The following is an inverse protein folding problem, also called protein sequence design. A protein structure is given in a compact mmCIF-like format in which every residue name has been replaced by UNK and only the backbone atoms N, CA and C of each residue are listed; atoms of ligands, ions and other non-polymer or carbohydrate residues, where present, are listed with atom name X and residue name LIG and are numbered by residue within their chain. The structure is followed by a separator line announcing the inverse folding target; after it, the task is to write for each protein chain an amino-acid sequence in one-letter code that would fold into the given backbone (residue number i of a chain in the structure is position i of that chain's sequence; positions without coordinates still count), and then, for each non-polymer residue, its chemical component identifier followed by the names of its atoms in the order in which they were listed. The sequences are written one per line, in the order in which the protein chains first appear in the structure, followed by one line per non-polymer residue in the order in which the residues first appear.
data_IF_552868549585
#
_entry.id   IF_552868549585
#
_cell.length_a   1.000
_cell.length_b   1.000
_cell.length_c   1.000
_cell.angle_alpha   90.00
_cell.angle_beta   90.00
_cell.angle_gamma   90.00
#
_symmetry.space_group_name_H-M   'P 1'
#
loop_
_entity.id
_entity.type
_entity.pdbx_description
1 polymer ?
#
# COMPACT_ATOMS: atom_id res chain seq x y z
N UNK A 1 -47.13 8.34 -48.32
CA UNK A 1 -47.20 7.26 -48.27
C UNK A 1 -46.74 6.86 -47.16
N UNK A 2 -47.68 6.01 -46.14
CA UNK A 2 -47.08 5.46 -45.00
C UNK A 2 -47.22 4.09 -44.80
N UNK A 3 -46.22 3.92 -44.40
CA UNK A 3 -45.52 2.51 -44.22
C UNK A 3 -46.34 1.64 -42.64
N UNK A 4 -47.10 0.45 -42.64
CA UNK A 4 -47.57 -0.14 -41.31
C UNK A 4 -46.45 -0.62 -40.94
N UNK A 5 -46.38 -0.70 -39.05
CA UNK A 5 -45.91 -1.03 -38.49
C UNK A 5 -45.72 -2.73 -38.50
N UNK A 6 -44.25 -3.36 -38.42
CA UNK A 6 -44.02 -4.55 -37.81
C UNK A 6 -43.53 -5.15 -36.63
N UNK A 7 -44.63 -6.26 -36.44
CA UNK A 7 -44.84 -7.20 -34.92
C UNK A 7 -43.64 -7.48 -34.88
N UNK A 8 -43.44 -7.91 -33.73
CA UNK A 8 -42.33 -8.35 -33.23
C UNK A 8 -42.28 -9.71 -33.28
N UNK A 9 -41.22 -10.46 -33.61
CA UNK A 9 -41.26 -11.77 -33.17
C UNK A 9 -41.65 -12.87 -32.49
N UNK A 10 -42.44 -13.21 -32.31
CA UNK A 10 -42.80 -14.83 -30.87
C UNK A 10 -41.75 -15.33 -30.12
N UNK A 11 -42.11 -15.21 -28.83
CA UNK A 11 -41.40 -15.59 -27.66
C UNK A 11 -40.77 -17.48 -27.92
N UNK A 12 -39.47 -17.94 -28.51
CA UNK A 12 -38.68 -19.01 -28.37
C UNK A 12 -38.41 -19.78 -27.36
N UNK A 13 -38.90 -20.64 -26.68
CA UNK A 13 -38.83 -21.24 -25.66
C UNK A 13 -37.46 -21.72 -24.62
N UNK A 14 -36.83 -21.57 -23.33
CA UNK A 14 -35.76 -21.14 -22.72
C UNK A 14 -34.91 -22.50 -22.51
N UNK A 15 -35.36 -23.33 -23.19
CA UNK A 15 -35.05 -24.94 -22.42
C UNK A 15 -33.66 -25.33 -23.45
N UNK A 16 -33.28 -24.58 -24.38
CA UNK A 16 -32.40 -25.01 -25.07
C UNK A 16 -30.66 -24.31 -25.67
N UNK A 17 -30.11 -24.15 -24.15
CA UNK A 17 -28.70 -23.50 -24.03
C UNK A 17 -27.63 -25.07 -23.81
N UNK A 18 -26.92 -25.03 -25.02
CA UNK A 18 -25.72 -25.63 -24.87
C UNK A 18 -24.83 -25.15 -24.50
N UNK A 19 -23.73 -25.88 -23.61
CA UNK A 19 -22.67 -23.85 -23.39
C UNK A 19 -21.53 -24.40 -23.77
N UNK A 20 -21.55 -25.74 -25.26
CA UNK A 20 -20.76 -26.24 -26.01
C UNK A 20 -20.48 -25.34 -27.68
N UNK A 21 -21.82 -25.10 -27.61
CA UNK A 21 -21.83 -24.37 -29.23
C UNK A 21 -21.49 -23.43 -29.39
N UNK A 22 -20.39 -23.05 -30.31
CA UNK A 22 -20.45 -21.67 -30.91
C UNK A 22 -21.77 -20.99 -31.79
N UNK A 23 -21.88 -20.07 -31.29
CA UNK A 23 -23.13 -19.23 -31.69
C UNK A 23 -22.96 -18.83 -33.32
N UNK A 24 -24.05 -18.79 -34.09
CA UNK A 24 -24.35 -19.87 -35.50
C UNK A 24 -24.40 -17.90 -36.16
N UNK A 25 -23.45 -17.46 -36.78
CA UNK A 25 -23.48 -16.44 -38.36
C UNK A 25 -23.27 -15.55 -38.02
N UNK A 26 -21.38 -15.61 -38.45
CA UNK A 26 -20.85 -14.09 -38.76
C UNK A 26 -20.13 -14.41 -40.13
N UNK A 27 -20.29 -14.11 -41.55
CA UNK A 27 -19.29 -14.40 -42.50
C UNK A 27 -17.93 -14.09 -42.01
N UNK A 28 -17.24 -14.59 -42.24
CA UNK A 28 -15.60 -14.10 -41.93
C UNK A 28 -15.94 -12.96 -43.46
N UNK A 29 -16.06 -11.88 -43.67
CA UNK A 29 -15.49 -10.68 -44.31
C UNK A 29 -14.75 -10.23 -43.85
N UNK A 30 -13.24 -10.84 -44.52
CA UNK A 30 -12.18 -9.22 -44.19
C UNK A 30 -12.34 -8.19 -44.76
N UNK A 31 -11.41 -7.32 -44.19
CA UNK A 31 -11.81 -5.48 -44.45
C UNK A 31 -11.33 -5.19 -45.98
N UNK A 32 -12.02 -4.47 -46.10
CA UNK A 32 -11.86 -4.20 -47.80
C UNK A 32 -10.19 -3.52 -47.64
N UNK A 33 -8.86 -4.04 -48.43
CA UNK A 33 -7.73 -3.80 -48.58
C UNK A 33 -6.72 -4.61 -48.43
N UNK A 34 -7.08 -5.95 -48.09
CA UNK A 34 -6.19 -7.26 -47.83
C UNK A 34 -6.32 -7.98 -49.00
N UNK A 35 -5.23 -7.63 -50.02
CA UNK A 35 -5.04 -8.81 -51.55
C UNK A 35 -3.97 -9.98 -50.90
N UNK A 36 -4.28 -10.85 -50.55
CA UNK A 36 -3.44 -12.17 -50.38
C UNK A 36 -2.16 -12.51 -51.22
N UNK A 37 -0.78 -12.56 -50.91
CA UNK A 37 0.29 -12.63 -51.56
C UNK A 37 -0.27 -13.90 -52.42
N UNK A 38 0.42 -13.99 -53.86
CA UNK A 38 0.13 -14.90 -54.75
C UNK A 38 0.94 -16.09 -54.64
N UNK A 39 0.35 -17.48 -55.03
CA UNK A 39 0.99 -18.49 -54.61
C UNK A 39 2.27 -19.24 -55.21
N UNK A 40 3.22 -19.14 -54.19
CA UNK A 40 4.69 -19.49 -54.69
C UNK A 40 6.14 -19.37 -53.93
N UNK A 41 5.61 -18.73 -52.96
CA UNK A 41 6.85 -18.34 -51.98
C UNK A 41 6.64 -19.30 -50.70
N UNK A 42 7.18 -20.60 -51.18
CA UNK A 42 7.68 -21.28 -49.41
C UNK A 42 8.87 -20.83 -49.29
N UNK A 43 9.19 -19.42 -48.60
CA UNK A 43 10.74 -19.45 -48.07
C UNK A 43 10.83 -20.52 -46.66
N UNK A 44 11.57 -21.20 -46.50
CA UNK A 44 12.21 -22.00 -45.70
C UNK A 44 12.74 -21.24 -44.52
N UNK A 45 12.14 -20.97 -43.44
CA UNK A 45 12.75 -20.36 -42.15
C UNK A 45 14.07 -21.07 -41.82
N UNK A 46 15.52 -20.76 -41.86
CA UNK A 46 16.20 -21.31 -41.74
C UNK A 46 16.83 -20.18 -40.53
N UNK A 47 16.84 -20.67 -38.68
CA UNK A 47 16.99 -19.52 -38.11
C UNK A 47 18.08 -19.22 -37.81
N UNK A 48 18.41 -17.59 -37.48
CA UNK A 48 19.68 -17.21 -37.57
C UNK A 48 20.85 -17.68 -37.01
N UNK A 49 22.06 -17.39 -37.15
CA UNK A 49 23.10 -18.20 -36.32
C UNK A 49 23.01 -17.58 -35.15
N UNK A 50 23.46 -18.36 -33.70
CA UNK A 50 23.95 -17.32 -33.07
C UNK A 50 24.59 -16.34 -32.57
N UNK A 51 24.17 -15.91 -32.21
CA UNK A 51 25.10 -14.15 -32.44
C UNK A 51 24.82 -12.59 -33.32
N UNK A 52 23.68 -13.14 -34.28
CA UNK A 52 23.22 -11.92 -34.89
C UNK A 52 21.85 -10.99 -33.99
N UNK A 53 22.37 -10.52 -33.50
CA UNK A 53 21.60 -9.12 -33.53
C UNK A 53 21.24 -7.91 -33.74
N UNK A 54 20.00 -7.78 -34.92
CA UNK A 54 19.97 -6.37 -35.50
C UNK A 54 19.80 -5.67 -35.07
N UNK A 55 21.23 -4.37 -35.29
CA UNK A 55 20.68 -3.29 -34.85
C UNK A 55 20.15 -2.35 -35.03
N UNK A 56 19.59 -1.51 -34.38
CA UNK A 56 18.28 -0.48 -34.44
C UNK A 56 18.56 0.63 -35.56
N UNK A 57 17.52 0.69 -36.28
CA UNK A 57 17.49 1.65 -37.47
C UNK A 57 18.01 2.82 -37.51
N UNK A 58 18.73 3.52 -38.34
CA UNK A 58 19.55 4.88 -37.64
C UNK A 58 17.97 6.20 -37.72
N UNK A 59 18.62 6.67 -36.82
CA UNK A 59 17.37 7.57 -36.73
C UNK A 59 16.67 7.22 -34.88
N UNK A 60 16.70 6.46 -34.52
CA UNK A 60 15.76 5.87 -33.19
C UNK A 60 17.06 6.46 -31.77
N UNK A 61 15.57 7.10 -31.24
CA UNK A 61 16.64 7.81 -30.19
C UNK A 61 16.75 6.03 -29.01
N UNK A 62 18.30 6.01 -28.63
CA UNK A 62 18.64 5.29 -27.71
C UNK A 62 18.34 5.63 -26.57
N UNK A 63 17.27 4.14 -25.86
CA UNK A 63 17.19 4.34 -24.77
C UNK A 63 18.04 3.50 -24.05
N UNK A 64 18.76 4.18 -23.04
CA UNK A 64 19.97 3.38 -22.57
C UNK A 64 18.80 2.77 -21.18
N UNK A 65 18.55 1.55 -20.99
CA UNK A 65 18.60 1.28 -19.02
C UNK A 65 16.89 0.82 -19.32
N UNK A 66 16.14 0.18 -20.16
CA UNK A 66 14.77 -0.94 -20.01
C UNK A 66 15.36 -2.03 -20.02
N UNK A 67 15.55 -2.33 -18.35
CA UNK A 67 15.88 -4.03 -17.80
C UNK A 67 14.62 -4.55 -18.37
N UNK A 68 14.28 -5.68 -19.23
CA UNK A 68 13.40 -6.18 -19.57
C UNK A 68 12.72 -7.04 -18.21
N UNK A 69 11.26 -7.31 -17.80
CA UNK A 69 10.63 -7.65 -16.89
C UNK A 69 11.04 -9.05 -17.00
N UNK A 70 11.03 -9.97 -15.86
CA UNK A 70 11.35 -11.42 -15.84
C UNK A 70 9.96 -11.78 -16.91
N UNK A 71 10.83 -13.48 -16.68
CA UNK A 71 9.36 -13.81 -17.91
C UNK A 71 8.68 -14.44 -16.58
N UNK A 72 7.55 -14.15 -16.87
CA UNK A 72 6.06 -14.72 -16.10
C UNK A 72 4.69 -13.33 -15.55
N UNK A 73 5.27 -12.20 -16.58
CA UNK A 73 3.96 -12.02 -16.46
C UNK A 73 3.01 -12.17 -17.33
N UNK A 74 1.65 -11.89 -17.38
CA UNK A 74 0.50 -12.06 -18.06
C UNK A 74 0.41 -10.55 -18.80
N UNK A 75 0.52 -11.15 -19.73
CA UNK A 75 0.47 -10.03 -20.52
C UNK A 75 -0.98 -8.95 -20.44
N UNK A 76 -0.48 -7.83 -20.37
CA UNK A 76 -1.36 -6.58 -20.04
C UNK A 76 -2.69 -6.53 -21.09
N UNK A 77 -3.65 -7.21 -20.81
CA UNK A 77 -5.11 -7.19 -21.58
C UNK A 77 -6.04 -5.97 -20.99
N UNK A 78 -6.12 -5.22 -22.03
CA UNK A 78 -7.50 -4.68 -22.13
C UNK A 78 -7.75 -3.70 -21.54
N UNK A 79 -7.81 -2.22 -22.43
CA UNK A 79 -8.69 -1.50 -22.34
C UNK A 79 -8.94 -0.10 -21.18
N UNK A 80 -8.05 0.12 -20.89
CA UNK A 80 -8.13 1.58 -20.20
C UNK A 80 -7.30 2.67 -21.02
N UNK A 81 -8.01 4.09 -21.47
CA UNK A 81 -7.40 5.30 -22.03
C UNK A 81 -6.11 4.70 -21.53
N UNK A 82 -5.05 4.99 -22.19
CA UNK A 82 -3.44 5.50 -21.94
C UNK A 82 -3.27 6.65 -21.61
N UNK A 83 -3.89 7.16 -20.50
CA UNK A 83 -2.83 8.35 -20.02
C UNK A 83 -1.74 7.78 -20.53
N UNK A 84 -0.84 8.85 -20.78
CA UNK A 84 0.42 8.91 -20.92
C UNK A 84 0.80 8.56 -20.18
N UNK A 85 2.21 7.76 -19.85
CA UNK A 85 2.80 7.60 -18.61
C UNK A 85 3.38 8.93 -18.02
N UNK A 86 3.36 9.72 -17.19
CA UNK A 86 4.32 10.76 -16.75
C UNK A 86 5.31 9.47 -15.97
N UNK A 87 6.50 9.48 -17.01
CA UNK A 87 7.88 9.17 -16.41
C UNK A 87 8.57 10.37 -16.05
N UNK A 88 8.51 10.67 -14.58
CA UNK A 88 9.86 11.30 -14.43
C UNK A 88 11.27 10.88 -15.22
N UNK A 89 11.55 11.61 -15.75
CA UNK A 89 12.63 11.58 -16.90
C UNK A 89 13.82 11.32 -15.90
N UNK A 90 14.51 10.72 -15.35
CA UNK A 90 15.93 10.36 -14.37
C UNK A 90 15.57 9.73 -13.48
N UNK A 91 16.81 10.30 -12.35
CA UNK A 91 17.33 8.92 -11.73
C UNK A 91 16.01 9.47 -10.57
N UNK A 92 15.49 8.77 -9.31
CA UNK A 92 15.21 8.71 -8.34
C UNK A 92 15.41 9.99 -7.32
N UNK A 93 14.24 10.95 -7.32
CA UNK A 93 14.58 11.75 -6.69
C UNK A 93 13.55 12.21 -5.58
N UNK A 94 14.26 12.30 -4.25
CA UNK A 94 13.66 12.12 -2.67
C UNK A 94 12.64 13.17 -2.68
N UNK A 95 13.34 14.36 -3.61
CA UNK A 95 12.09 15.94 -3.57
C UNK A 95 11.18 15.97 -4.55
N UNK A 96 11.34 14.46 -5.44
CA UNK A 96 10.33 14.42 -6.33
C UNK A 96 8.88 13.83 -5.49
N UNK A 97 9.21 12.68 -5.03
CA UNK A 97 8.44 11.73 -3.71
C UNK A 97 7.92 12.86 -3.04
N UNK A 98 8.52 13.85 -2.58
CA UNK A 98 7.91 14.78 -0.76
C UNK A 98 7.36 15.60 -2.30
N UNK A 99 7.09 16.10 -2.96
CA UNK A 99 6.61 17.45 -3.62
C UNK A 99 5.19 16.55 -4.54
N UNK A 100 5.02 15.41 -5.16
CA UNK A 100 3.86 14.68 -5.42
C UNK A 100 3.18 14.50 -3.95
N UNK A 101 3.27 13.88 -3.24
CA UNK A 101 3.44 12.91 -1.81
C UNK A 101 2.33 14.56 -1.46
N UNK A 102 2.98 15.78 -1.00
CA UNK A 102 2.60 16.94 -0.57
C UNK A 102 1.20 17.43 -1.35
N UNK A 103 1.55 17.42 -2.78
CA UNK A 103 0.35 18.06 -3.98
C UNK A 103 -0.95 17.24 -3.62
N UNK A 104 -0.54 15.66 -3.50
CA UNK A 104 -1.48 15.25 -3.61
C UNK A 104 -2.53 14.78 -2.01
N UNK A 105 -1.63 15.19 -1.03
CA UNK A 105 -2.23 15.59 0.53
C UNK A 105 -2.86 16.85 0.19
N UNK A 106 -2.39 17.96 0.19
CA UNK A 106 -2.29 19.01 0.15
C UNK A 106 -3.74 19.94 -0.54
N UNK A 107 -3.72 19.15 -2.15
CA UNK A 107 -4.93 19.59 -3.26
C UNK A 107 -6.16 18.71 -3.22
N UNK A 108 -6.03 17.88 -2.18
CA UNK A 108 -7.08 16.67 -1.87
C UNK A 108 -7.44 16.37 -0.42
N UNK A 109 -7.26 17.61 0.46
CA UNK A 109 -7.15 17.53 2.29
C UNK A 109 -8.35 16.68 2.67
N UNK A 110 -9.93 17.03 2.22
CA UNK A 110 -11.22 16.41 2.49
C UNK A 110 -11.36 15.43 2.15
N UNK A 111 -9.92 14.31 0.86
CA UNK A 111 -10.13 13.02 0.65
C UNK A 111 -9.29 12.15 1.17
N UNK A 112 -8.13 13.14 1.98
CA UNK A 112 -6.66 11.90 2.78
C UNK A 112 -7.46 12.36 4.07
N UNK A 113 -7.68 13.06 4.63
CA UNK A 113 -7.48 13.38 6.15
C UNK A 113 -8.21 12.75 6.42
N UNK A 114 -10.18 13.04 6.44
CA UNK A 114 -10.99 12.16 7.22
C UNK A 114 -10.66 10.89 7.42
N UNK A 115 -10.37 10.30 6.26
CA UNK A 115 -10.54 8.40 6.60
C UNK A 115 -9.28 7.98 7.53
N UNK A 116 -7.93 8.52 7.22
CA UNK A 116 -7.26 8.58 8.24
C UNK A 116 -7.31 8.90 9.46
N UNK A 117 -8.15 9.84 9.94
CA UNK A 117 -8.74 10.29 10.97
C UNK A 117 -9.48 9.30 11.70
N UNK A 118 -9.97 8.91 10.80
CA UNK A 118 -11.05 7.96 11.31
C UNK A 118 -10.24 6.56 11.62
N UNK A 119 -9.66 6.43 11.36
CA UNK A 119 -9.11 4.96 11.42
C UNK A 119 -7.53 5.12 12.86
N UNK A 120 -7.55 6.65 12.63
CA UNK A 120 -6.63 6.86 13.68
C UNK A 120 -7.43 6.94 15.16
N UNK A 121 -8.66 7.61 15.11
CA UNK A 121 -9.86 7.44 16.20
C UNK A 121 -9.81 5.80 16.64
N UNK A 122 -10.15 5.18 15.68
CA UNK A 122 -10.60 3.27 16.03
C UNK A 122 -9.14 3.00 16.34
N UNK A 123 -8.02 3.03 15.93
CA UNK A 123 -6.88 2.40 16.93
C UNK A 123 -6.55 3.27 18.28
N UNK A 124 -6.92 4.38 18.43
CA UNK A 124 -6.22 5.37 19.50
C UNK A 124 -7.27 5.66 20.60
N UNK A 125 -8.68 5.51 20.11
CA UNK A 125 -9.22 5.16 21.30
C UNK A 125 -9.60 3.95 22.13
N UNK A 126 -9.72 2.41 21.88
CA UNK A 126 -9.00 1.46 22.23
C UNK A 126 -7.55 1.48 23.12
N UNK A 127 -6.77 2.04 22.68
CA UNK A 127 -5.73 2.33 22.80
C UNK A 127 -5.27 3.23 24.32
N UNK A 128 -6.16 4.18 23.96
CA UNK A 128 -6.28 5.18 24.67
C UNK A 128 -6.96 4.81 26.28
N UNK A 129 -8.21 3.20 26.25
CA UNK A 129 -8.52 3.41 27.43
C UNK A 129 -7.97 2.38 28.03
N UNK A 130 -6.83 1.55 27.21
CA UNK A 130 -5.89 0.48 27.67
C UNK A 130 -4.73 1.34 28.83
N UNK A 131 -4.82 2.58 28.43
CA UNK A 131 -3.87 3.05 29.07
C UNK A 131 -4.69 3.76 29.85
N UNK A 132 -5.46 4.49 30.20
CA UNK A 132 -6.28 5.04 31.46
C UNK A 132 -6.89 3.64 32.30
N UNK A 133 -7.39 2.75 31.93
CA UNK A 133 -7.18 1.50 32.60
C UNK A 133 -5.86 1.07 33.36
N UNK A 134 -4.60 1.13 32.91
CA UNK A 134 -3.51 0.97 33.40
C UNK A 134 -2.87 2.35 34.44
N UNK A 135 -2.84 3.63 34.21
CA UNK A 135 -2.59 4.99 35.14
C UNK A 135 -4.04 4.71 36.17
N UNK A 136 -5.20 4.28 35.97
CA UNK A 136 -5.90 3.78 37.55
C UNK A 136 -5.59 2.94 38.29
N UNK A 137 -5.09 2.20 37.75
CA UNK A 137 -4.22 0.85 38.16
C UNK A 137 -3.08 1.26 39.17
N UNK A 138 -2.32 2.15 39.00
CA UNK A 138 -1.29 2.53 39.38
C UNK A 138 -1.72 2.94 41.01
N UNK A 139 -0.62 2.64 41.75
CA UNK A 139 -0.99 2.97 43.40
C UNK A 139 -0.61 4.43 43.65
N UNK A 140 -2.16 5.14 44.35
CA UNK A 140 -2.14 6.43 44.71
C UNK A 140 -1.43 6.88 45.71
N UNK A 141 -0.61 7.16 45.78
CA UNK A 141 0.06 7.86 46.92
C UNK A 141 -0.34 8.58 48.04
N UNK A 142 -1.37 8.35 48.60
CA UNK A 142 -1.82 8.89 49.95
C UNK A 142 -1.02 9.27 50.28
N UNK A 143 -0.33 10.28 50.53
CA UNK A 143 0.65 11.11 52.02
C UNK A 143 -0.86 11.73 52.97
N UNK A 144 -0.96 10.75 53.57
CA UNK A 144 -1.38 11.31 54.74
C UNK A 144 -0.63 11.43 55.92
N UNK A 145 -0.55 12.49 56.21
CA UNK A 145 -0.45 13.73 57.20
C UNK A 145 -0.79 13.19 57.93
N UNK A 146 -0.19 12.65 59.19
CA UNK A 146 -0.33 12.28 60.29
C UNK A 146 0.41 13.79 61.29
N UNK A 147 -0.04 14.89 61.62
CA UNK A 147 0.10 15.57 62.44
C UNK A 147 0.28 15.00 64.26
N UNK A 148 1.38 15.01 64.58
CA UNK A 148 1.51 14.48 65.91
C UNK A 148 2.92 14.16 66.32
N UNK A 149 3.62 15.24 66.80
CA UNK A 149 4.82 14.54 67.56
C UNK A 149 5.90 13.64 67.13
N UNK A 150 7.09 13.97 66.42
CA UNK A 150 8.47 13.63 66.92
C UNK A 150 9.01 12.28 66.77
N UNK A 151 8.24 11.45 65.66
CA UNK A 151 9.43 11.07 65.16
C UNK A 151 8.60 10.04 63.81
N UNK A 152 8.94 10.53 62.75
CA UNK A 152 8.17 10.11 61.38
C UNK A 152 8.99 8.97 60.74
N UNK A 153 8.58 7.73 61.07
CA UNK A 153 8.93 6.64 60.36
C UNK A 153 7.86 6.63 59.19
N UNK A 154 8.81 6.53 58.12
CA UNK A 154 8.29 6.97 56.70
C UNK A 154 8.19 5.46 56.21
N UNK A 155 6.99 4.73 56.16
CA UNK A 155 7.24 3.38 55.86
C UNK A 155 6.32 4.04 54.66
N UNK A 156 7.48 3.41 53.51
CA UNK A 156 7.05 3.56 51.94
C UNK A 156 6.22 2.33 51.50
N UNK A 157 5.30 1.82 51.87
CA UNK A 157 4.79 0.85 51.47
C UNK A 157 4.03 0.60 49.73
N UNK A 158 5.21 0.31 48.66
CA UNK A 158 4.89 0.01 47.57
C UNK A 158 4.05 -1.38 47.27
N UNK A 159 3.09 -0.87 47.60
CA UNK A 159 1.72 -1.57 46.58
C UNK A 159 1.88 -1.82 45.06
N UNK A 160 2.54 -2.71 44.59
CA UNK A 160 2.52 -2.41 43.02
C UNK A 160 1.16 -2.40 42.55
N UNK A 161 0.82 -2.09 40.70
CA UNK A 161 -0.51 -2.19 40.40
C UNK A 161 -1.43 -3.18 40.67
N UNK A 162 -2.09 -3.30 41.61
CA UNK A 162 -3.14 -4.43 41.28
C UNK A 162 -4.41 -4.12 39.75
N UNK A 163 -3.72 -4.96 39.09
CA UNK A 163 -4.98 -5.37 38.01
C UNK A 163 -5.95 -6.63 38.41
N UNK A 164 -7.24 -5.82 38.56
CA UNK A 164 -8.03 -6.89 39.02
C UNK A 164 -7.99 -8.34 37.46
N UNK A 165 -8.47 -9.23 37.83
CA UNK A 165 -8.40 -10.83 36.44
C UNK A 165 -9.76 -10.02 35.88
N UNK A 166 -10.25 -9.06 35.94
CA UNK A 166 -11.47 -8.44 34.73
C UNK A 166 -10.59 -7.52 34.06
N UNK A 167 -10.00 -6.53 34.66
CA UNK A 167 -9.15 -5.88 33.95
C UNK A 167 -8.24 -6.17 33.00
N UNK A 168 -7.28 -7.35 33.41
CA UNK A 168 -6.34 -8.12 32.17
C UNK A 168 -7.21 -8.19 31.43
N UNK A 169 -8.53 -9.27 31.38
CA UNK A 169 -9.08 -9.64 30.36
C UNK A 169 -9.64 -8.71 29.47
N UNK A 170 -9.92 -7.71 29.79
CA UNK A 170 -10.29 -6.36 29.01
C UNK A 170 -9.27 -5.77 28.63
N UNK A 171 -8.37 -5.61 28.90
CA UNK A 171 -6.84 -5.20 28.24
C UNK A 171 -6.61 -6.07 26.97
N UNK A 172 -6.27 -7.41 27.09
CA UNK A 172 -5.65 -8.52 26.16
C UNK A 172 -7.01 -8.05 25.04
N UNK A 173 -8.55 -8.33 25.53
CA UNK A 173 -9.45 -8.12 24.25
C UNK A 173 -9.08 -6.83 24.01
N UNK A 174 -9.26 -6.16 24.08
CA UNK A 174 -8.91 -4.57 23.56
C UNK A 174 -7.63 -4.36 22.78
N UNK A 175 -6.57 -5.10 22.89
CA UNK A 175 -5.56 -5.01 22.13
C UNK A 175 -5.76 -6.40 21.05
N UNK A 176 -6.31 -7.35 21.14
CA UNK A 176 -6.67 -8.41 20.01
C UNK A 176 -7.75 -7.58 18.92
N UNK A 177 -8.74 -6.91 19.51
CA UNK A 177 -9.64 -6.14 18.74
C UNK A 177 -7.90 -5.12 17.74
N UNK A 178 -8.17 -3.94 18.53
CA UNK A 178 -6.55 -3.23 18.14
C UNK A 178 -5.39 -3.62 17.12
N UNK A 179 -5.15 -4.61 17.26
CA UNK A 179 -4.47 -5.68 16.42
C UNK A 179 -4.88 -5.99 14.86
N UNK A 180 -6.38 -6.65 15.21
CA UNK A 180 -7.29 -7.13 14.05
C UNK A 180 -7.80 -5.98 13.37
N UNK A 181 -8.03 -4.99 14.07
CA UNK A 181 -8.06 -3.76 13.36
C UNK A 181 -6.99 -3.23 12.51
N UNK A 182 -5.75 -2.78 12.98
CA UNK A 182 -4.55 -2.36 12.36
C UNK A 182 -4.31 -3.36 11.49
N UNK A 183 -4.38 -4.85 11.14
CA UNK A 183 -4.29 -5.26 9.96
C UNK A 183 -5.19 -5.03 9.16
N UNK A 184 -6.17 -4.80 8.91
CA UNK A 184 -7.50 -4.38 8.27
C UNK A 184 -7.05 -3.07 7.83
N UNK A 185 -6.80 -2.02 8.63
CA UNK A 185 -6.62 -0.80 7.93
C UNK A 185 -5.15 -0.66 7.37
N UNK A 186 -4.42 -1.25 7.68
CA UNK A 186 -3.24 -1.19 6.79
C UNK A 186 -3.59 -1.52 5.31
N UNK A 187 -4.11 -2.73 4.75
CA UNK A 187 -4.47 -3.48 4.02
C UNK A 187 -5.05 -2.24 3.17
N UNK A 188 -5.92 -1.58 3.62
CA UNK A 188 -7.00 -0.67 3.36
C UNK A 188 -6.12 0.57 2.86
N UNK A 189 -5.04 1.18 3.63
CA UNK A 189 -4.38 2.16 3.23
C UNK A 189 -3.23 2.15 2.14
N UNK A 190 -2.78 0.66 2.25
CA UNK A 190 -1.68 0.83 1.16
C UNK A 190 -2.73 0.45 -0.30
N UNK A 191 -3.57 -0.42 -0.12
CA UNK A 191 -4.54 -0.52 -1.51
C UNK A 191 -4.96 0.95 -1.76
N UNK A 192 -5.23 2.09 -0.95
CA UNK A 192 -5.61 3.17 -1.63
C UNK A 192 -4.76 4.08 -2.13
N UNK A 193 -3.45 3.89 -0.93
CA UNK A 193 -1.88 4.64 -2.11
C UNK A 193 -1.76 4.07 -3.41
N UNK A 194 -1.46 3.08 -3.55
CA UNK A 194 -1.70 1.84 -4.62
C UNK A 194 -2.57 2.47 -5.62
N UNK A 195 -4.09 3.06 -5.46
CA UNK A 195 -4.78 3.27 -6.46
C UNK A 195 -4.67 4.86 -6.67
N UNK A 196 -4.10 5.54 -5.62
CA UNK A 196 -3.52 7.22 -5.76
C UNK A 196 -2.00 7.06 -7.12
N UNK A 197 -1.49 6.65 -6.82
CA UNK A 197 -0.72 6.02 -7.86
C UNK A 197 -0.83 5.50 -8.86
N UNK A 198 -1.91 4.76 -9.17
CA UNK A 198 -2.44 4.35 -10.55
C UNK A 198 -3.68 5.46 -11.17
N UNK A 199 -3.25 6.34 -10.33
CA UNK A 199 -4.25 7.36 -11.05
C UNK A 199 -5.61 7.27 -11.10
N UNK A 200 -6.34 6.03 -10.47
CA UNK A 200 -7.69 5.99 -10.14
C UNK A 200 -8.18 6.91 -9.51
N UNK A 201 -9.94 7.49 -9.78
CA UNK A 201 -10.63 8.23 -9.02
C UNK A 201 -10.35 7.68 -7.28
N UNK A 202 -10.31 8.29 -6.16
CA UNK A 202 -10.40 8.24 -5.00
C UNK A 202 -10.82 8.94 -4.50
N UNK A 203 -12.15 8.47 -3.31
CA UNK A 203 -12.95 9.02 -2.17
C UNK A 203 -12.52 8.36 -1.15
N UNK A 204 -13.36 8.88 -0.19
CA UNK A 204 -13.40 8.24 1.20
C UNK A 204 -13.43 6.72 1.36
N UNK A 205 -14.52 6.37 0.65
CA UNK A 205 -14.68 4.42 0.98
C UNK A 205 -13.94 4.04 0.07
N UNK A 206 -12.34 4.63 -0.48
CA UNK A 206 -11.35 4.02 -1.37
C UNK A 206 -10.74 3.65 0.21
N UNK A 207 -10.38 4.64 0.73
CA UNK A 207 -9.79 4.14 2.20
C UNK A 207 -10.31 2.57 3.16
N UNK A 208 -11.10 2.46 2.63
CA UNK A 208 -12.09 1.36 3.43
C UNK A 208 -12.39 0.08 2.74
N UNK A 209 -11.60 0.06 1.85
CA UNK A 209 -11.65 -1.16 0.74
C UNK A 209 -10.16 -1.91 0.69
N UNK A 210 -10.11 -3.27 1.32
CA UNK A 210 -8.51 -3.86 1.61
C UNK A 210 -8.82 -4.89 0.27
N UNK A 211 -7.46 -4.70 -0.79
CA UNK A 211 -7.04 -5.43 -1.75
C UNK A 211 -6.52 -6.87 -1.20
N UNK A 212 -6.23 -7.56 -1.49
CA UNK A 212 -5.39 -8.95 -1.22
C UNK A 212 -5.25 -9.15 0.48
N UNK A 213 -6.43 -9.20 1.10
CA UNK A 213 -6.45 -8.81 2.24
C UNK A 213 -5.21 -9.89 3.49
N UNK A 214 -5.32 -11.32 2.43
CA UNK A 214 -5.28 -12.60 3.31
C UNK A 214 -3.56 -12.41 2.95
N UNK A 215 -3.09 -12.27 1.68
CA UNK A 215 -1.50 -12.16 1.12
C UNK A 215 -0.93 -10.45 2.14
N UNK A 216 -1.23 -9.63 2.14
CA UNK A 216 -1.58 -8.23 3.02
C UNK A 216 -0.79 -9.21 5.15
N UNK A 217 -1.78 -9.58 5.19
CA UNK A 217 -1.92 -10.24 6.70
C UNK A 217 -1.07 -11.70 7.03
N UNK A 218 -0.69 -12.25 6.17
CA UNK A 218 0.53 -12.93 5.76
C UNK A 218 1.81 -12.41 6.08
N UNK A 219 1.92 -11.45 4.91
CA UNK A 219 3.21 -10.55 4.62
C UNK A 219 3.45 -9.99 5.90
N UNK A 220 2.54 -8.96 6.34
CA UNK A 220 2.64 -8.48 7.47
C UNK A 220 3.01 -9.16 8.73
N UNK A 221 2.47 -10.48 8.95
CA UNK A 221 2.42 -11.11 10.21
C UNK A 221 4.30 -11.59 9.83
N UNK A 222 4.67 -11.97 9.13
CA UNK A 222 6.00 -12.48 8.92
C UNK A 222 6.69 -11.44 9.12
N UNK A 223 6.76 -10.06 8.58
CA UNK A 223 7.81 -8.80 8.79
C UNK A 223 7.30 -8.51 10.16
N UNK A 224 6.02 -8.67 11.07
CA UNK A 224 6.17 -8.87 12.56
C UNK A 224 6.70 -9.52 12.96
N UNK A 225 7.15 -10.76 12.80
CA UNK A 225 7.71 -11.78 13.26
C UNK A 225 9.43 -11.07 13.44
N UNK A 226 9.52 -10.95 11.56
CA UNK A 226 11.52 -10.79 11.83
C UNK A 226 11.68 -9.50 12.47
N UNK A 227 10.48 -8.45 12.80
CA UNK A 227 11.05 -7.28 13.39
C UNK A 227 11.30 -8.01 14.82
N UNK A 228 10.22 -8.73 15.51
CA UNK A 228 10.46 -8.74 16.90
C UNK A 228 11.45 -9.89 17.20
N UNK A 229 11.99 -10.79 16.73
CA UNK A 229 12.81 -11.95 16.36
C UNK A 229 14.79 -10.49 16.47
N UNK A 230 14.49 -9.65 15.32
CA UNK A 230 15.37 -8.82 15.30
C UNK A 230 15.57 -8.11 16.23
N UNK A 231 14.40 -7.62 17.23
CA UNK A 231 14.43 -6.66 17.91
C UNK A 231 15.45 -7.56 19.32
N UNK A 232 15.19 -8.43 19.29
CA UNK A 232 16.26 -8.69 20.57
C UNK A 232 17.95 -8.57 20.76
N UNK A 233 18.21 -8.44 19.12
CA UNK A 233 19.66 -7.76 19.23
C UNK A 233 19.43 -5.72 19.22
N UNK A 234 18.70 -5.73 19.55
CA UNK A 234 18.45 -4.37 19.59
C UNK A 234 18.17 -3.28 18.22
N UNK A 235 19.40 -3.10 17.27
CA UNK A 235 19.04 -2.83 16.28
C UNK A 235 18.63 -3.79 15.05
N UNK A 236 18.74 -5.03 15.41
CA UNK A 236 18.47 -5.44 14.68
C UNK A 236 16.96 -5.92 13.96
N UNK A 237 15.87 -5.48 14.95
CA UNK A 237 14.49 -5.25 14.57
C UNK A 237 14.25 -4.05 13.27
N UNK A 238 15.30 -2.75 13.70
CA UNK A 238 14.88 -1.68 12.93
C UNK A 238 15.88 -1.95 11.08
N UNK A 239 16.73 -2.46 11.59
CA UNK A 239 17.78 -2.80 10.12
C UNK A 239 16.60 -3.77 9.22
N UNK A 240 16.02 -4.84 10.06
CA UNK A 240 14.94 -6.05 9.57
C UNK A 240 13.74 -4.94 8.95
N UNK A 241 13.16 -3.98 9.76
CA UNK A 241 12.40 -3.44 8.93
C UNK A 241 12.29 -2.42 8.15
N UNK A 242 13.58 -1.98 7.92
CA UNK A 242 14.62 -0.59 6.94
C UNK A 242 14.31 -1.89 5.77
N UNK A 243 14.86 -2.92 5.12
CA UNK A 243 14.87 -4.06 4.91
C UNK A 243 13.09 -4.56 4.56
N UNK A 244 12.53 -4.82 4.72
CA UNK A 244 11.18 -5.15 4.21
C UNK A 244 10.11 -4.30 4.16
N UNK A 245 10.34 -2.96 4.40
CA UNK A 245 9.43 -1.32 4.03
C UNK A 245 8.73 -1.72 2.97
N UNK A 246 8.84 -2.54 1.81
CA UNK A 246 8.12 -2.58 0.81
C UNK A 246 7.19 -3.94 0.77
N UNK A 247 7.67 -4.72 1.63
CA UNK A 247 6.67 -6.65 1.13
C UNK A 247 5.94 -6.34 0.86
N UNK A 248 4.80 -5.48 1.62
CA UNK A 248 3.54 -5.53 1.76
C UNK A 248 2.87 -4.47 0.46
N UNK A 249 3.61 -4.12 -0.08
CA UNK A 249 3.45 -3.39 -1.38
C UNK A 249 3.79 -4.28 -2.53
N UNK A 250 4.67 -5.71 -2.67
CA UNK A 250 5.02 -6.16 -3.18
C UNK A 250 3.87 -7.45 -3.36
N UNK A 251 3.08 -7.89 -1.93
CA UNK A 251 1.79 -8.40 -2.02
C UNK A 251 0.76 -7.96 -2.23
N UNK A 252 0.28 -7.08 -1.87
CA UNK A 252 -0.73 -6.31 -2.46
C UNK A 252 -0.24 -6.27 -4.48
N UNK A 253 0.29 -5.56 -4.75
CA UNK A 253 0.44 -5.16 -5.93
C UNK A 253 0.60 -6.62 -7.41
N UNK A 254 1.91 -7.06 -6.22
CA UNK A 254 2.02 -7.80 -7.38
C UNK A 254 1.49 -9.41 -6.85
N UNK A 255 0.63 -9.90 -6.27
CA UNK A 255 0.19 -10.81 -5.35
C UNK A 255 1.32 -11.46 -5.25
N UNK A 256 1.81 -11.09 -4.64
CA UNK A 256 3.17 -12.44 -4.30
C UNK A 256 3.03 -12.97 -2.84
N UNK A 257 3.54 -14.32 -2.85
CA UNK A 257 3.14 -14.85 -1.71
C UNK A 257 4.10 -14.27 -0.32
N UNK A 258 3.86 -13.83 1.10
CA UNK A 258 4.40 -13.55 2.01
C UNK A 258 5.92 -13.48 2.16
N UNK A 259 6.69 -14.81 1.58
CA UNK A 259 8.12 -14.98 1.84
C UNK A 259 8.62 -14.61 0.17
N UNK A 260 8.26 -14.55 -0.88
CA UNK A 260 8.51 -13.85 -1.94
C UNK A 260 8.50 -12.38 -1.94
N UNK A 261 7.40 -11.85 -1.19
CA UNK A 261 7.29 -10.23 -1.11
C UNK A 261 8.04 -10.03 -0.18
N UNK A 262 8.38 -10.49 0.55
CA UNK A 262 9.77 -10.16 1.50
C UNK A 262 10.93 -10.36 1.20
N UNK A 263 11.10 -11.64 0.57
CA UNK A 263 12.64 -11.58 -0.44
C UNK A 263 12.69 -10.31 -1.65
N UNK A 264 11.85 -10.37 -2.24
CA UNK A 264 11.66 -9.01 -3.51
C UNK A 264 11.50 -7.37 -2.72
N UNK A 265 11.36 -6.99 -1.65
CA UNK A 265 11.48 -6.22 -0.56
C UNK A 265 13.11 -6.00 -0.27
N UNK A 266 13.51 -6.94 0.03
CA UNK A 266 14.91 -7.08 0.57
C UNK A 266 15.96 -6.95 -0.53
N UNK A 267 15.55 -7.37 -1.87
CA UNK A 267 16.88 -7.50 -3.28
C UNK A 267 15.98 -5.99 -3.80
N UNK A 268 15.34 -4.92 -3.83
CA UNK A 268 14.45 -3.52 -3.71
C UNK A 268 15.87 -2.74 -3.20
N UNK A 269 15.92 -3.00 -1.66
CA UNK A 269 16.18 -1.80 -0.70
C UNK A 269 17.78 -2.31 -0.64
N UNK A 270 18.35 -3.28 -0.88
CA UNK A 270 19.61 -3.57 -1.46
C UNK A 270 19.92 -3.13 -2.66
N UNK A 271 19.38 -3.28 -3.72
CA UNK A 271 20.05 -2.95 -5.05
C UNK A 271 19.73 -0.75 -5.11
N UNK A 272 18.97 -0.36 -4.27
CA UNK A 272 18.46 1.07 -4.18
C UNK A 272 18.61 1.89 -2.65
N UNK A 273 19.74 1.19 -1.43
CA UNK A 273 20.16 1.27 -0.26
C UNK A 273 20.05 2.93 -0.29
N UNK A 274 20.89 3.64 -1.04
CA UNK A 274 20.61 5.26 -1.00
C UNK A 274 19.46 5.92 -0.82
N UNK A 275 18.39 5.54 -2.01
CA UNK A 275 17.32 6.11 -2.08
C UNK A 275 16.15 5.37 -0.79
N UNK A 276 16.29 4.44 -0.29
CA UNK A 276 15.82 3.96 0.33
C UNK A 276 16.14 4.10 1.64
N UNK A 277 17.41 4.70 2.38
CA UNK A 277 17.68 4.94 2.51
C UNK A 277 17.42 6.53 3.52
N UNK A 278 17.08 7.12 2.29
CA UNK A 278 16.38 8.73 1.97
C UNK A 278 14.97 8.57 2.57
N UNK A 279 14.06 7.64 1.94
CA UNK A 279 12.97 7.84 2.06
C UNK A 279 12.77 7.18 3.72
N UNK A 280 13.05 6.54 4.24
CA UNK A 280 13.52 5.95 5.50
C UNK A 280 13.79 7.11 6.39
N UNK A 281 14.67 8.10 6.56
CA UNK A 281 15.06 9.07 7.02
C UNK A 281 13.68 10.27 6.77
N UNK A 282 13.32 10.51 5.80
CA UNK A 282 12.33 11.50 5.85
C UNK A 282 10.75 11.17 6.50
N UNK A 283 10.52 9.66 6.51
CA UNK A 283 9.71 9.09 7.25
C UNK A 283 9.89 9.12 8.68
N UNK A 284 11.06 9.31 9.24
CA UNK A 284 11.26 9.19 10.66
C UNK A 284 11.60 10.64 11.20
N UNK A 285 11.99 11.93 9.75
CA UNK A 285 11.37 12.87 10.27
C UNK A 285 10.40 13.53 10.17
N UNK A 286 9.11 12.87 9.40
CA UNK A 286 7.85 13.58 9.36
C UNK A 286 7.42 12.52 10.97
N UNK A 287 7.42 11.73 11.29
CA UNK A 287 7.06 11.25 12.75
C UNK A 287 7.45 11.92 13.65
N UNK A 288 8.79 12.31 13.88
CA UNK A 288 9.13 13.09 14.77
C UNK A 288 8.42 14.55 14.86
N UNK A 289 8.45 15.16 13.39
CA UNK A 289 7.55 16.27 13.52
C UNK A 289 6.36 16.63 13.79
N UNK A 290 5.47 15.25 13.44
CA UNK A 290 3.81 15.21 14.32
C UNK A 290 4.35 14.57 15.76
N UNK A 291 5.35 13.64 16.38
CA UNK A 291 5.48 13.94 17.88
C UNK A 291 6.12 15.20 18.62
N UNK A 292 6.78 15.50 17.92
CA UNK A 292 6.94 17.11 18.17
C UNK A 292 5.84 18.35 18.24
N UNK A 293 5.12 18.00 17.40
CA UNK A 293 3.96 19.29 17.24
C UNK A 293 2.74 18.65 18.71
N UNK A 294 2.74 17.07 18.82
CA UNK A 294 1.76 16.57 19.34
C UNK A 294 2.22 16.90 21.02
N UNK A 295 3.65 17.05 21.24
CA UNK A 295 4.42 17.46 22.37
C UNK A 295 3.88 19.02 22.72
N UNK A 296 4.09 19.89 21.71
CA UNK A 296 4.01 21.43 22.23
C UNK A 296 2.66 21.57 22.03
N UNK A 297 1.67 20.49 22.01
CA UNK A 297 0.41 21.32 21.62
C UNK A 297 -0.77 20.60 23.19
N UNK A 298 0.29 20.10 23.94
CA UNK A 298 -0.29 19.59 24.95
C UNK A 298 -1.50 17.96 24.27
N UNK A 299 -0.97 17.15 23.31
CA UNK A 299 -1.50 16.27 22.36
C UNK A 299 -2.49 16.79 21.41
N UNK A 300 -3.30 17.77 22.10
CA UNK A 300 -3.99 18.59 20.61
C UNK A 300 -3.74 18.14 19.36
N UNK A 301 -2.63 18.73 18.93
CA UNK A 301 -2.32 18.79 17.43
C UNK A 301 -1.89 17.06 16.80
N UNK A 302 -1.72 16.32 17.75
CA UNK A 302 -1.91 14.83 17.25
C UNK A 302 -2.85 14.68 16.55
N UNK A 303 -3.67 14.94 17.09
CA UNK A 303 -5.40 14.87 15.70
C UNK A 303 -5.61 14.86 14.55
N UNK A 304 -4.62 15.83 14.14
CA UNK A 304 -4.39 16.21 12.90
C UNK A 304 -3.15 15.69 12.22
N UNK A 305 -1.83 16.07 13.40
CA UNK A 305 -0.64 15.51 12.98
C UNK A 305 -0.51 14.08 12.18
N UNK A 306 -0.97 13.17 13.12
CA UNK A 306 -0.61 11.98 12.72
C UNK A 306 -1.69 11.35 11.45
N UNK A 307 -2.75 11.82 11.48
CA UNK A 307 -3.60 11.70 9.81
C UNK A 307 -2.89 12.26 9.08
N UNK A 308 -2.46 13.43 9.04
CA UNK A 308 -1.79 13.84 7.99
C UNK A 308 -0.29 13.41 7.91
N UNK A 309 0.75 12.89 8.62
CA UNK A 309 1.66 11.99 8.56
C UNK A 309 1.65 10.93 8.20
N UNK A 310 0.91 9.92 8.25
CA UNK A 310 0.06 8.97 8.02
C UNK A 310 0.11 8.79 6.11
N UNK A 311 -0.88 9.87 5.78
CA UNK A 311 -1.41 10.19 4.61
C UNK A 311 -0.17 10.38 3.94
N UNK A 312 0.86 11.42 3.78
CA UNK A 312 2.22 11.42 3.60
C UNK A 312 2.82 10.61 3.02
N UNK A 313 3.50 10.13 4.52
CA UNK A 313 4.65 8.90 4.38
C UNK A 313 3.41 7.81 3.33
N UNK A 314 2.71 7.55 3.63
CA UNK A 314 1.98 6.41 2.82
C UNK A 314 2.41 6.43 1.17
N UNK A 315 1.75 7.81 0.89
CA UNK A 315 2.02 8.69 -0.38
C UNK A 315 3.48 8.58 -0.71
N UNK A 316 4.55 8.85 0.06
CA UNK A 316 5.85 9.01 -0.25
C UNK A 316 6.66 7.16 -0.85
N UNK A 317 6.21 6.70 0.22
CA UNK A 317 6.46 4.80 0.04
C UNK A 317 5.76 4.40 -1.18
N UNK A 318 4.89 4.93 -1.45
CA UNK A 318 4.12 4.11 -2.73
C UNK A 318 4.86 4.81 -4.22
N UNK A 319 5.13 5.49 -3.97
CA UNK A 319 5.71 6.81 -4.89
C UNK A 319 7.46 5.96 -4.85
N UNK A 320 7.98 6.13 -4.44
CA UNK A 320 9.11 5.42 -4.17
C UNK A 320 9.52 3.47 -4.57
N UNK A 321 8.31 3.41 -4.08
CA UNK A 321 8.38 1.70 -4.85
C UNK A 321 8.09 1.89 -6.32
N UNK A 322 6.80 2.08 -6.59
CA UNK A 322 6.49 2.54 -7.93
C UNK A 322 7.91 3.02 -8.94
N UNK A 323 8.40 4.04 -8.60
CA UNK A 323 10.03 4.66 -9.00
C UNK A 323 10.93 3.75 -9.01
N UNK A 324 10.87 2.86 -8.07
CA UNK A 324 12.42 1.67 -7.71
C UNK A 324 12.03 0.62 -8.64
N UNK A 325 10.43 0.06 -8.76
CA UNK A 325 9.85 -1.00 -9.62
C UNK A 325 9.56 -0.72 -11.29
N UNK A 326 9.67 0.22 -11.69
CA UNK A 326 9.28 0.83 -13.15
C UNK A 326 7.93 0.69 -13.08
N UNK A 327 7.26 1.18 -11.90
CA UNK A 327 5.88 1.03 -12.34
C UNK A 327 5.37 2.52 -12.91
N UNK A 328 4.41 2.86 -12.69
CA UNK A 328 3.37 3.74 -13.73
C UNK A 328 3.07 4.34 -12.10
N UNK A 329 3.05 5.66 -12.40
CA UNK A 329 2.39 6.86 -11.71
C UNK A 329 1.83 8.32 -11.86
N UNK A 330 0.85 8.08 -11.75
CA UNK A 330 0.02 9.02 -12.23
C UNK A 330 0.36 10.58 -12.03
N UNK A 331 0.20 11.66 -12.72
CA UNK A 331 1.03 13.50 -12.49
C UNK A 331 -0.08 13.68 -10.96
N UNK A 332 0.58 14.72 -9.99
CA UNK A 332 0.01 15.41 -9.54
C UNK A 332 -1.01 15.98 -9.51
N UNK A 333 -1.89 16.42 -8.60
CA UNK A 333 -3.15 17.61 -9.17
C UNK A 333 -2.77 18.56 -9.41
N UNK A 334 -3.26 19.30 -10.55
CA UNK A 334 -2.99 21.15 -11.01
C UNK A 334 -3.51 21.48 -10.07
#
# INVERSE_FOLDING_TARGET
VTYPPQEPPASGDPSAYDPNQPPPGYPNQPPPGYQPPPPGYQAGYQPPPPGYQPGPPPGAPQYQGAQFPPPGYPPAGYGYPQQRPWPPQGPFSAGESWSWSWAQVSKRFGTFIPPYLVWFLAIGLPVGIVYAILMASLPQTSTSGYGGNSHSSYSYSYEGPELSGGAIAIMILLYAVVFAVSLYVGACLISANLDVADGKPVSFGTFFRARGFGLYVGTALLVGVGVLIGSLLIIGGVIFGFFAQYAVFFAIDRGLGPVDALKASFQLVKDNLGQALVVFLITLGVAFGGFALTFITCGLGGIIAYPAAGALTGLIHVYTYRRLTGGTIAPAPV
#
